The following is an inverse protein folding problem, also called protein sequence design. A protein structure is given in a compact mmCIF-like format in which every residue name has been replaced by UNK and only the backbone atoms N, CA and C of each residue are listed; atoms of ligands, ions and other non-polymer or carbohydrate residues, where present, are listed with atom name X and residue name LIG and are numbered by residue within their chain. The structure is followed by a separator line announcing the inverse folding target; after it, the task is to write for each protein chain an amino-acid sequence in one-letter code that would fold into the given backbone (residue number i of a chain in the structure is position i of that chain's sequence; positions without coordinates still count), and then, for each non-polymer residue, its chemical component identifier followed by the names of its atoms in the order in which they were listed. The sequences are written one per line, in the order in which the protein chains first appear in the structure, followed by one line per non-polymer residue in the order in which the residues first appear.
data_IF_585271588594
#
_entry.id   IF_585271588594
#
_cell.length_a   1.000
_cell.length_b   1.000
_cell.length_c   1.000
_cell.angle_alpha   90.00
_cell.angle_beta   90.00
_cell.angle_gamma   90.00
#
_symmetry.space_group_name_H-M   'P 1'
#
loop_
_entity.id
_entity.type
_entity.pdbx_description
1 polymer ?
#
# COMPACT_ATOMS: atom_id res chain seq x y z
N UNK A 1 -14.89 -46.24 25.49
CA UNK A 1 -13.87 -45.90 24.33
C UNK A 1 -14.56 -44.68 23.76
N UNK A 2 -14.92 -43.56 24.41
CA UNK A 2 -15.48 -42.38 23.42
C UNK A 2 -14.89 -41.20 24.30
N UNK A 3 -13.49 -40.72 24.46
CA UNK A 3 -13.11 -39.46 24.87
C UNK A 3 -12.01 -38.98 24.92
N UNK A 4 -11.85 -38.66 23.64
CA UNK A 4 -10.70 -38.01 23.26
C UNK A 4 -10.90 -36.52 22.23
N UNK A 5 -11.90 -35.70 22.17
CA UNK A 5 -11.89 -35.03 21.74
C UNK A 5 -12.55 -33.37 22.28
N UNK A 6 -12.19 -33.24 23.33
CA UNK A 6 -12.22 -31.96 24.28
C UNK A 6 -10.48 -31.49 24.07
N UNK A 7 -10.42 -31.06 22.66
CA UNK A 7 -9.46 -29.73 22.46
C UNK A 7 -9.58 -28.74 23.53
N UNK A 8 -8.99 -28.73 24.46
CA UNK A 8 -9.46 -26.95 24.91
C UNK A 8 -9.54 -26.06 23.80
N UNK A 9 -10.81 -25.59 23.89
CA UNK A 9 -11.01 -24.04 23.05
C UNK A 9 -9.95 -22.86 24.17
N UNK A 10 -8.96 -22.99 23.40
CA UNK A 10 -8.14 -21.49 24.15
C UNK A 10 -9.08 -20.87 23.45
N UNK A 11 -9.99 -19.79 24.75
CA UNK A 11 -10.73 -18.60 24.65
C UNK A 11 -10.03 -17.53 24.15
N UNK A 12 -9.10 -17.61 22.59
CA UNK A 12 -8.93 -16.09 22.28
C UNK A 12 -9.46 -15.54 21.74
N UNK A 13 -9.51 -14.72 22.89
CA UNK A 13 -10.29 -13.19 22.62
C UNK A 13 -9.36 -12.53 21.07
N UNK A 14 -11.06 -11.95 20.60
CA UNK A 14 -10.36 -11.77 19.39
C UNK A 14 -9.93 -10.01 20.12
N UNK A 15 -8.58 -9.58 19.51
CA UNK A 15 -8.60 -8.71 20.10
C UNK A 15 -9.46 -7.89 20.19
N UNK A 16 -9.89 -7.08 20.73
CA UNK A 16 -10.56 -5.68 21.17
C UNK A 16 -10.03 -5.18 20.35
N UNK A 17 -9.84 -4.41 19.01
CA UNK A 17 -9.61 -3.37 18.49
C UNK A 17 -9.47 -2.26 19.45
N UNK A 18 -8.34 -2.09 19.64
CA UNK A 18 -8.06 -1.11 20.95
C UNK A 18 -8.80 0.41 20.07
N UNK A 19 -9.12 1.49 21.23
CA UNK A 19 -9.96 2.48 20.69
C UNK A 19 -8.64 3.36 20.80
N UNK A 20 -7.54 3.08 21.10
CA UNK A 20 -6.44 3.37 21.15
C UNK A 20 -6.03 3.62 19.60
N UNK A 21 -6.05 4.74 18.51
CA UNK A 21 -5.60 4.31 16.63
C UNK A 21 -4.59 4.12 16.64
N UNK A 22 -3.82 3.82 15.52
CA UNK A 22 -2.77 4.01 15.14
C UNK A 22 -1.42 4.50 16.25
N UNK A 23 -0.45 4.03 16.86
CA UNK A 23 0.51 5.03 17.72
C UNK A 23 0.68 6.12 16.76
N UNK A 24 -0.18 7.33 17.39
CA UNK A 24 0.20 8.28 16.21
C UNK A 24 1.55 8.48 15.80
N UNK A 25 1.50 8.90 13.81
CA UNK A 25 2.41 9.61 12.90
C UNK A 25 2.59 10.91 14.01
N UNK A 26 3.78 10.82 14.41
CA UNK A 26 4.41 12.60 14.58
C UNK A 26 3.90 13.17 13.67
N UNK A 27 3.05 14.93 14.37
CA UNK A 27 2.15 15.24 13.53
C UNK A 27 3.02 16.15 12.53
N UNK A 28 2.96 16.46 11.33
CA UNK A 28 3.47 17.53 10.68
C UNK A 28 3.16 18.64 11.34
N UNK A 29 4.34 19.59 11.04
CA UNK A 29 4.05 20.72 11.55
C UNK A 29 3.00 21.54 11.45
N UNK A 30 2.34 22.44 11.89
CA UNK A 30 0.94 23.27 11.61
C UNK A 30 1.38 23.94 10.14
N UNK A 31 2.74 24.26 9.77
CA UNK A 31 3.10 25.51 8.66
C UNK A 31 3.06 24.13 7.43
N UNK A 32 3.27 23.10 7.80
CA UNK A 32 3.71 22.13 6.62
C UNK A 32 2.10 21.51 6.23
N UNK A 33 1.36 21.12 7.37
CA UNK A 33 -0.38 20.66 7.00
C UNK A 33 -1.20 21.93 6.42
N UNK A 34 -0.68 23.06 6.91
CA UNK A 34 -1.49 24.54 6.44
C UNK A 34 -1.34 24.52 5.01
N UNK A 35 -0.04 24.60 4.44
CA UNK A 35 0.52 24.45 3.20
C UNK A 35 -0.07 23.35 2.20
N UNK A 36 -0.47 22.28 3.06
CA UNK A 36 -0.44 21.11 2.25
C UNK A 36 -2.32 20.89 1.96
N UNK A 37 -2.94 21.66 3.05
CA UNK A 37 -4.42 22.40 2.60
C UNK A 37 -4.20 22.98 1.87
N UNK A 38 -3.42 24.05 1.35
CA UNK A 38 -3.55 25.07 0.53
C UNK A 38 -3.45 24.72 -0.63
N UNK A 39 -2.73 23.66 -0.91
CA UNK A 39 -2.08 23.00 -1.92
C UNK A 39 -3.19 22.36 -2.59
N UNK A 40 -3.72 21.29 -1.92
CA UNK A 40 -4.83 20.39 -2.30
C UNK A 40 -6.07 21.32 -2.96
N UNK A 41 -6.48 22.38 -2.34
CA UNK A 41 -7.40 23.38 -2.30
C UNK A 41 -7.45 24.04 -3.45
N UNK A 42 -6.04 24.39 -4.09
CA UNK A 42 -5.62 25.09 -5.13
C UNK A 42 -5.39 23.82 -6.51
N UNK A 43 -5.28 22.54 -6.43
CA UNK A 43 -4.39 21.79 -7.56
C UNK A 43 -5.89 20.81 -7.34
N UNK A 44 -6.04 20.25 -6.74
CA UNK A 44 -6.82 19.13 -6.98
C UNK A 44 -7.59 19.07 -7.78
N UNK A 45 -8.70 20.41 -8.05
CA UNK A 45 -9.48 19.92 -9.19
C UNK A 45 -8.42 19.81 -10.58
N UNK A 46 -7.24 20.79 -10.69
CA UNK A 46 -6.79 21.64 -11.69
C UNK A 46 -5.83 19.52 -12.48
N UNK A 47 -5.25 19.09 -11.43
CA UNK A 47 -4.84 17.40 -11.61
C UNK A 47 -5.99 16.52 -11.63
N UNK A 48 -7.26 16.57 -11.07
CA UNK A 48 -8.18 15.14 -11.37
C UNK A 48 -7.35 14.60 -13.00
N UNK A 49 -7.91 15.29 -13.98
CA UNK A 49 -7.11 14.56 -15.18
C UNK A 49 -5.69 14.89 -15.44
N UNK A 50 -4.52 15.04 -15.26
CA UNK A 50 -3.64 15.09 -15.29
C UNK A 50 -3.02 13.85 -15.54
N UNK A 51 -1.53 13.59 -16.76
CA UNK A 51 -0.96 12.82 -16.54
C UNK A 51 0.03 12.34 -15.25
N UNK A 52 0.30 11.19 -15.40
CA UNK A 52 1.02 10.74 -14.56
C UNK A 52 2.45 11.49 -13.78
N UNK A 53 2.73 11.86 -15.25
CA UNK A 53 4.69 12.77 -15.25
C UNK A 53 4.13 14.44 -14.48
N UNK A 54 2.83 15.13 -15.18
CA UNK A 54 2.31 16.04 -14.97
C UNK A 54 2.28 15.82 -13.20
N UNK A 55 1.65 15.13 -12.31
CA UNK A 55 1.25 14.97 -11.12
C UNK A 55 2.31 14.56 -10.26
N UNK A 56 3.28 14.19 -10.62
CA UNK A 56 5.10 13.83 -10.02
C UNK A 56 5.55 14.93 -10.20
N UNK A 57 5.76 15.81 -11.57
CA UNK A 57 6.57 16.96 -11.68
C UNK A 57 6.06 18.07 -11.10
N UNK A 58 4.78 17.94 -10.66
CA UNK A 58 3.98 18.52 -9.43
C UNK A 58 4.80 18.48 -8.27
N UNK A 59 4.35 17.19 -8.05
CA UNK A 59 4.97 16.92 -6.53
C UNK A 59 6.64 16.90 -6.27
N UNK A 60 7.38 17.10 -7.35
CA UNK A 60 8.63 17.43 -7.34
C UNK A 60 8.28 19.17 -7.08
N UNK A 61 7.89 20.32 -7.65
CA UNK A 61 7.80 21.28 -7.68
C UNK A 61 7.30 22.22 -6.49
N UNK A 62 6.15 21.83 -5.82
CA UNK A 62 5.63 22.51 -5.22
C UNK A 62 5.33 21.07 -3.56
N UNK A 63 5.22 20.38 -3.55
CA UNK A 63 5.43 19.38 -2.39
C UNK A 63 6.59 20.28 -1.02
N UNK A 64 5.41 20.75 -0.09
CA UNK A 64 6.66 21.71 0.90
C UNK A 64 7.83 20.51 1.85
N UNK A 65 7.90 19.40 1.34
CA UNK A 65 9.18 18.52 1.71
C UNK A 65 9.57 17.05 1.43
N UNK A 66 9.88 16.20 2.34
CA UNK A 66 10.20 15.12 1.40
C UNK A 66 9.00 14.13 1.05
N UNK A 67 8.94 13.95 -0.16
CA UNK A 67 7.52 12.60 -0.62
C UNK A 67 8.04 11.10 -0.96
N UNK A 68 7.84 10.48 -0.05
CA UNK A 68 7.71 9.00 -0.02
C UNK A 68 7.20 8.45 -1.14
N UNK A 69 7.70 7.12 -1.92
CA UNK A 69 6.84 6.37 -2.96
C UNK A 69 6.32 5.11 -2.26
N UNK A 70 5.30 4.91 -1.89
CA UNK A 70 4.85 3.51 -1.84
C UNK A 70 4.57 2.40 -3.06
N UNK A 71 5.42 1.47 -2.63
CA UNK A 71 5.60 0.35 -3.88
C UNK A 71 5.15 -0.91 -3.30
N UNK A 72 4.07 -1.49 -3.72
CA UNK A 72 3.35 -2.83 -3.72
C UNK A 72 4.25 -3.66 -3.74
N UNK A 73 5.37 -3.70 -4.70
CA UNK A 73 5.77 -5.19 -5.58
C UNK A 73 5.20 -5.63 -6.52
N UNK A 74 4.16 -5.31 -7.27
CA UNK A 74 3.22 -6.04 -7.68
C UNK A 74 4.22 -5.73 -9.38
N UNK A 75 4.25 -4.54 -9.44
CA UNK A 75 5.13 -3.67 -10.88
C UNK A 75 6.13 -2.75 -10.36
N UNK A 76 6.69 -2.09 -10.53
CA UNK A 76 8.22 -0.89 -10.53
C UNK A 76 7.90 0.16 -11.41
N UNK A 77 6.54 0.38 -12.11
CA UNK A 77 5.90 1.70 -12.43
C UNK A 77 6.31 2.98 -11.70
N UNK A 78 5.54 3.14 -10.59
CA UNK A 78 5.96 4.28 -9.61
C UNK A 78 7.36 4.27 -9.12
N UNK A 79 8.47 3.60 -9.41
CA UNK A 79 10.10 3.55 -8.90
C UNK A 79 10.30 3.82 -10.12
N UNK A 80 9.76 3.87 -11.53
CA UNK A 80 10.66 4.33 -12.44
C UNK A 80 9.82 5.74 -13.17
N UNK A 81 8.80 6.03 -12.86
CA UNK A 81 8.13 7.42 -12.76
C UNK A 81 9.15 8.58 -11.43
N UNK A 82 9.05 7.75 -10.33
CA UNK A 82 9.89 8.64 -9.42
C UNK A 82 11.29 8.80 -9.60
N UNK A 83 12.27 7.59 -10.16
CA UNK A 83 13.46 8.02 -10.56
C UNK A 83 13.34 9.10 -12.02
N UNK A 84 12.37 9.47 -12.70
CA UNK A 84 12.61 10.14 -13.67
C UNK A 84 11.87 12.21 -13.18
N UNK A 85 11.05 12.20 -12.18
CA UNK A 85 10.67 12.93 -11.56
C UNK A 85 10.84 13.21 -9.67
N UNK A 86 10.85 12.57 -9.08
CA UNK A 86 11.08 12.71 -7.76
C UNK A 86 12.69 11.54 -7.41
N UNK A 87 13.40 13.26 -8.03
CA UNK A 87 15.13 12.16 -7.34
C UNK A 87 15.62 11.79 -6.02
N UNK A 88 14.65 12.95 -5.05
CA UNK A 88 14.91 12.92 -4.18
C UNK A 88 13.67 12.10 -2.70
N UNK A 89 12.92 11.68 -3.38
CA UNK A 89 11.91 10.22 -3.14
C UNK A 89 12.81 8.88 -2.50
N UNK A 90 11.94 8.74 -1.18
CA UNK A 90 12.51 7.81 -0.54
C UNK A 90 11.39 6.69 -1.12
N UNK A 91 11.54 5.25 -1.58
CA UNK A 91 11.01 3.98 -1.28
C UNK A 91 10.76 3.25 -0.59
N UNK A 92 9.28 3.15 -0.34
CA UNK A 92 8.64 2.99 0.90
C UNK A 92 7.89 1.35 0.47
N UNK A 93 8.29 0.38 1.26
CA UNK A 93 7.67 -0.97 0.98
C UNK A 93 7.54 -1.54 2.73
N UNK A 94 5.84 -1.78 2.48
CA UNK A 94 5.48 -2.66 3.67
C UNK A 94 5.51 -4.01 4.01
N UNK A 95 6.57 -4.64 4.56
CA UNK A 95 6.76 -5.73 4.80
C UNK A 95 6.31 -6.43 6.04
N UNK A 96 4.79 -6.89 5.18
CA UNK A 96 4.11 -7.48 6.39
C UNK A 96 4.36 -9.32 6.95
N UNK A 97 5.72 -9.28 6.54
CA UNK A 97 6.36 -10.49 7.05
C UNK A 97 5.45 -12.11 6.52
N UNK A 98 4.07 -11.41 5.44
CA UNK A 98 3.09 -12.39 5.13
C UNK A 98 3.31 -12.54 3.49
N UNK A 99 3.86 -11.77 2.80
CA UNK A 99 4.53 -11.86 1.54
C UNK A 99 4.47 -13.25 0.84
N UNK A 100 4.55 -13.19 -0.47
CA UNK A 100 5.13 -14.44 -1.34
C UNK A 100 6.88 -14.18 -1.10
N UNK A 101 7.18 -15.22 -1.39
CA UNK A 101 8.94 -15.24 -1.82
C UNK A 101 9.18 -13.94 -2.81
N UNK A 102 8.43 -14.36 -3.91
CA UNK A 102 8.75 -13.78 -5.17
C UNK A 102 8.70 -12.03 -4.82
N UNK A 103 7.46 -11.63 -4.10
CA UNK A 103 7.35 -10.25 -4.04
C UNK A 103 8.71 -9.53 -3.06
N UNK A 104 9.69 -10.61 -2.13
CA UNK A 104 10.58 -9.99 -1.49
C UNK A 104 11.64 -10.18 -2.56
N UNK A 105 11.74 -11.03 -3.36
CA UNK A 105 13.18 -10.94 -4.73
C UNK A 105 12.33 -9.89 -5.32
N UNK A 106 11.26 -9.31 -5.85
CA UNK A 106 11.05 -7.78 -6.68
C UNK A 106 11.49 -6.81 -5.97
N UNK A 107 11.49 -6.85 -4.42
CA UNK A 107 11.94 -5.51 -3.42
C UNK A 107 13.31 -5.67 -3.56
N UNK A 108 13.74 -7.05 -3.56
CA UNK A 108 15.62 -6.79 -3.38
C UNK A 108 15.68 -6.26 -5.18
N UNK A 109 15.77 -6.53 -6.37
CA UNK A 109 15.60 -6.67 -7.36
C UNK A 109 15.22 -5.01 -7.57
N UNK A 110 14.12 -4.40 -7.45
CA UNK A 110 14.10 -2.90 -7.03
C UNK A 110 14.93 -2.03 -6.38
N UNK A 111 15.69 -2.88 -5.16
CA UNK A 111 16.64 -1.80 -4.67
C UNK A 111 18.26 -1.87 -5.38
N UNK A 112 18.21 -3.02 -5.82
CA UNK A 112 19.32 -3.41 -7.06
C UNK A 112 19.09 -2.12 -8.11
N UNK A 113 17.91 -1.74 -8.82
CA UNK A 113 17.59 -1.48 -10.37
C UNK A 113 18.04 0.16 -9.97
N UNK A 114 17.09 0.46 -8.78
CA UNK A 114 16.61 1.86 -8.26
C UNK A 114 17.66 2.38 -7.18
N UNK A 115 19.16 1.98 -6.91
CA UNK A 115 20.12 1.99 -6.07
C UNK A 115 19.91 3.45 -6.07
N UNK A 116 19.46 4.80 -6.42
CA UNK A 116 19.82 6.26 -6.10
C UNK A 116 18.70 6.80 -5.13
N UNK A 117 17.63 5.71 -5.28
CA UNK A 117 16.44 6.12 -4.42
C UNK A 117 16.88 4.80 -3.05
N UNK A 118 16.74 5.45 -2.18
CA UNK A 118 16.03 4.69 -0.28
C UNK A 118 15.87 3.73 -0.38
N UNK A 119 15.13 2.25 -0.63
CA UNK A 119 14.45 1.86 -0.01
C UNK A 119 14.43 1.58 1.17
N UNK A 120 13.31 2.02 1.87
CA UNK A 120 12.94 1.63 3.24
C UNK A 120 11.45 0.23 3.44
N UNK A 121 12.02 -0.35 4.04
CA UNK A 121 10.94 -1.65 4.43
C UNK A 121 10.19 -1.46 6.10
N UNK A 122 9.11 -1.03 5.82
CA UNK A 122 8.74 -0.76 7.20
C UNK A 122 7.78 -2.04 7.77
N UNK A 123 8.57 -2.70 8.43
CA UNK A 123 7.47 -3.82 9.25
C UNK A 123 6.93 -3.59 10.56
N UNK A 124 6.00 -4.36 10.74
CA UNK A 124 5.35 -4.36 12.06
C UNK A 124 6.23 -4.07 13.37
N UNK A 125 5.52 -3.31 14.16
CA UNK A 125 6.19 -3.53 15.93
C UNK A 125 6.33 -5.03 16.66
N UNK A 126 5.46 -5.75 16.18
CA UNK A 126 5.82 -7.06 16.59
C UNK A 126 5.81 -8.81 15.45
N UNK A 127 6.67 -9.14 15.73
CA UNK A 127 7.52 -10.03 14.47
C UNK A 127 6.07 -10.94 14.59
N UNK A 128 6.03 -11.53 13.15
CA UNK A 128 4.87 -12.48 13.23
C UNK A 128 5.15 -13.82 14.46
N UNK A 129 6.07 -13.96 15.08
CA UNK A 129 6.08 -15.03 15.98
C UNK A 129 5.50 -14.62 17.07
N UNK A 130 5.66 -13.32 17.43
CA UNK A 130 4.91 -12.75 18.37
C UNK A 130 3.88 -12.24 18.57
N UNK A 131 3.34 -11.75 17.54
CA UNK A 131 1.66 -11.73 16.88
C UNK A 131 1.03 -13.03 17.00
N UNK A 132 1.87 -13.96 17.19
CA UNK A 132 0.79 -15.14 17.42
C UNK A 132 0.57 -15.81 18.59
N UNK A 133 1.88 -15.31 19.64
CA UNK A 133 1.75 -15.55 20.81
C UNK A 133 0.60 -14.54 21.35
N UNK A 134 0.03 -13.62 20.88
CA UNK A 134 -0.26 -12.48 22.02
C UNK A 134 -1.63 -12.77 21.34
N UNK A 135 -2.02 -12.48 20.25
CA UNK A 135 -3.50 -13.09 19.47
C UNK A 135 -3.87 -14.30 18.93
N UNK A 136 -2.83 -15.23 19.05
CA UNK A 136 -3.01 -16.35 19.09
C UNK A 136 -2.92 -16.73 16.74
N UNK A 137 -2.09 -17.92 16.70
CA UNK A 137 -2.29 -18.18 15.13
C UNK A 137 -3.21 -17.94 14.23
N UNK A 138 -2.77 -17.96 12.74
CA UNK A 138 -3.71 -16.98 12.56
C UNK A 138 -4.64 -15.85 11.66
N UNK A 139 -4.16 -14.69 12.65
CA UNK A 139 -5.07 -13.79 12.88
C UNK A 139 -5.36 -13.24 11.51
N UNK A 140 -4.74 -13.00 10.55
CA UNK A 140 -5.30 -12.74 9.39
C UNK A 140 -6.63 -13.57 9.17
N UNK A 141 -6.77 -14.96 9.23
CA UNK A 141 -8.38 -15.32 8.60
C UNK A 141 -9.17 -15.13 10.13
N UNK A 142 -9.16 -14.49 11.39
CA UNK A 142 -9.79 -14.94 12.07
C UNK A 142 -10.41 -13.35 12.27
N UNK A 143 -9.63 -12.52 12.29
CA UNK A 143 -9.98 -10.91 12.18
C UNK A 143 -8.82 -10.59 11.10
N UNK A 144 -8.86 -10.20 9.88
CA UNK A 144 -8.21 -9.61 9.12
C UNK A 144 -8.38 -8.19 8.61
N UNK A 145 -9.12 -7.66 9.04
CA UNK A 145 -9.04 -6.53 9.71
C UNK A 145 -8.06 -5.68 10.71
N UNK A 146 -7.89 -6.57 11.93
CA UNK A 146 -7.01 -6.45 12.75
C UNK A 146 -5.58 -6.67 12.35
N UNK A 147 -5.77 -7.79 11.68
CA UNK A 147 -3.98 -8.17 10.99
C UNK A 147 -3.86 -7.05 10.14
N UNK A 148 -4.26 -6.27 9.44
CA UNK A 148 -4.07 -5.54 8.27
C UNK A 148 -3.57 -3.99 8.76
N UNK A 149 -4.55 -3.66 9.87
CA UNK A 149 -3.94 -2.50 10.81
C UNK A 149 -2.77 -2.73 11.64
N UNK A 150 -2.12 -3.28 11.82
CA UNK A 150 -0.77 -4.24 13.09
C UNK A 150 -0.13 -4.33 11.57
N UNK A 151 -0.11 -4.87 10.37
CA UNK A 151 0.96 -5.15 9.74
C UNK A 151 1.04 -3.82 8.58
N UNK A 152 0.27 -2.98 8.46
CA UNK A 152 0.28 -2.26 6.90
C UNK A 152 -0.24 -0.89 7.63
N UNK A 153 -1.22 -0.44 8.57
CA UNK A 153 -1.81 0.78 8.79
C UNK A 153 -0.84 1.41 9.96
N UNK A 154 -0.45 0.29 10.98
CA UNK A 154 0.27 0.90 11.88
C UNK A 154 1.90 1.39 11.53
N UNK A 155 2.85 0.60 10.56
CA UNK A 155 3.71 0.40 9.65
C UNK A 155 3.57 1.66 9.10
N UNK A 156 2.95 2.08 8.26
CA UNK A 156 2.69 3.49 7.54
C UNK A 156 2.90 4.22 7.97
N UNK A 157 1.80 4.68 9.39
CA UNK A 157 1.33 5.49 10.21
C UNK A 157 2.84 6.18 10.71
N UNK A 158 3.65 4.89 11.38
CA UNK A 158 4.83 5.31 11.43
C UNK A 158 6.22 5.99 10.82
N UNK A 159 5.56 5.11 9.80
CA UNK A 159 7.34 5.73 8.61
C UNK A 159 6.78 6.69 8.08
N UNK A 160 5.52 7.49 7.88
CA UNK A 160 5.36 8.34 7.55
C UNK A 160 5.29 9.27 8.17
N UNK A 161 6.40 9.79 9.56
CA UNK A 161 6.77 11.09 10.49
C UNK A 161 7.79 12.06 9.48
N UNK A 162 8.61 11.15 8.85
CA UNK A 162 9.50 12.09 7.88
C UNK A 162 9.16 12.85 6.70
N UNK A 163 7.59 12.38 6.63
CA UNK A 163 7.49 13.06 5.03
C UNK A 163 6.12 13.83 4.54
N UNK A 164 6.47 14.74 4.19
CA UNK A 164 5.10 16.12 3.59
C UNK A 164 3.90 15.47 3.07
N UNK A 165 4.20 14.05 2.05
CA UNK A 165 3.51 13.37 1.41
C UNK A 165 3.79 12.22 1.03
N UNK A 166 2.86 11.32 -0.07
CA UNK A 166 3.39 10.02 -0.19
C UNK A 166 2.76 9.74 -1.71
N UNK A 167 3.32 9.01 -2.79
CA UNK A 167 2.74 8.40 -3.93
C UNK A 167 1.99 7.20 -3.80
N UNK A 168 1.01 7.14 -4.71
CA UNK A 168 0.26 5.12 -4.37
C UNK A 168 0.00 5.18 -6.02
N UNK A 169 -0.05 3.84 -5.82
CA UNK A 169 -0.42 3.05 -7.16
C UNK A 169 -2.08 3.25 -7.37
N UNK A 170 -3.06 3.73 -6.76
CA UNK A 170 -4.47 3.73 -6.94
C UNK A 170 -4.46 4.30 -8.45
N UNK A 171 -5.58 3.50 -8.90
CA UNK A 171 -6.36 3.38 -10.14
C UNK A 171 -7.76 3.38 -10.44
N UNK A 172 -8.55 4.51 -10.58
CA UNK A 172 -9.82 4.38 -10.88
C UNK A 172 -10.49 3.26 -11.44
N UNK A 173 -9.49 2.31 -12.56
CA UNK A 173 -9.82 1.21 -13.71
C UNK A 173 -9.77 -0.10 -11.64
N UNK A 174 -9.03 -0.01 -10.77
CA UNK A 174 -9.09 -0.63 -9.96
C UNK A 174 -10.31 -1.42 -9.17
N UNK A 175 -11.72 -0.85 -9.35
CA UNK A 175 -12.61 -1.19 -8.91
C UNK A 175 -13.75 -0.14 -8.42
N UNK A 176 -14.79 -0.57 -8.43
CA UNK A 176 -15.99 0.93 -8.04
C UNK A 176 -15.50 1.56 -6.50
N UNK A 177 -15.44 1.17 -5.53
CA UNK A 177 -14.29 2.07 -4.67
C UNK A 177 -13.25 3.25 -4.93
N UNK A 178 -12.66 2.50 -6.19
CA UNK A 178 -11.49 3.80 -5.84
C UNK A 178 -12.23 4.37 -7.41
N UNK A 179 -13.46 4.36 -8.92
CA UNK A 179 -13.85 5.22 -9.45
C UNK A 179 -14.10 6.63 -9.40
N UNK A 180 -14.12 7.00 -8.68
CA UNK A 180 -13.67 8.99 -8.44
C UNK A 180 -12.39 8.87 -7.26
N UNK A 181 -11.85 8.11 -7.29
CA UNK A 181 -9.85 8.57 -6.27
C UNK A 181 -9.69 9.84 -6.86
N UNK A 182 -9.50 10.84 -6.78
CA UNK A 182 -8.62 11.87 -6.99
C UNK A 182 -7.42 11.56 -7.09
N UNK A 183 -6.42 12.53 -8.22
CA UNK A 183 -5.02 12.43 -8.05
C UNK A 183 -3.74 13.25 -7.01
N UNK A 184 -4.76 14.31 -6.47
CA UNK A 184 -4.58 14.63 -5.35
C UNK A 184 -5.43 15.08 -4.43
N UNK A 185 -4.70 14.52 -3.02
CA UNK A 185 -5.97 14.62 -1.52
C UNK A 185 -4.58 14.91 -0.55
N UNK A 186 -5.35 15.09 0.79
CA UNK A 186 -4.86 14.98 1.87
C UNK A 186 -5.38 13.56 2.27
N UNK A 187 -4.46 12.67 3.05
CA UNK A 187 -4.96 11.81 4.10
C UNK A 187 -5.12 12.43 5.45
N UNK A 188 -5.75 11.35 6.33
CA UNK A 188 -6.02 11.54 7.33
C UNK A 188 -5.37 12.25 8.30
N UNK A 189 -3.90 12.45 8.31
CA UNK A 189 -3.14 13.00 8.97
C UNK A 189 -2.68 14.04 8.23
N UNK A 190 -3.06 14.87 7.45
CA UNK A 190 -2.88 16.10 6.50
C UNK A 190 -1.60 15.89 5.59
N UNK A 191 -1.11 15.01 4.83
CA UNK A 191 -0.09 14.72 4.35
C UNK A 191 -1.02 14.41 3.12
N UNK A 192 -0.23 15.06 1.83
CA UNK A 192 -0.60 14.90 0.36
C UNK A 192 -0.29 13.38 -0.08
N UNK A 193 -1.70 12.92 -0.19
CA UNK A 193 -1.40 11.93 -1.16
C UNK A 193 -1.97 11.59 -2.52
N UNK A 194 -1.05 11.55 -2.96
CA UNK A 194 -0.78 11.36 -4.94
C UNK A 194 -0.99 10.44 -5.37
N UNK A 195 -1.72 10.16 -6.75
CA UNK A 195 -1.80 9.11 -7.34
C UNK A 195 -1.92 9.16 -8.81
N UNK A 196 -0.70 9.15 -9.12
CA UNK A 196 -0.12 9.34 -10.26
C UNK A 196 -0.75 8.50 -11.38
N UNK A 197 -1.00 7.18 -11.07
CA UNK A 197 -1.84 6.32 -12.12
C UNK A 197 -3.52 6.23 -12.09
N UNK A 198 -3.90 7.45 -11.13
CA UNK A 198 -5.22 7.27 -10.90
C UNK A 198 -5.74 7.58 -12.67
N UNK A 199 -5.45 8.05 -13.20
CA UNK A 199 -6.34 7.81 -14.97
C UNK A 199 -6.01 6.69 -15.82
N UNK A 200 -4.70 5.43 -15.30
CA UNK A 200 -4.78 4.66 -16.43
C UNK A 200 -5.41 3.31 -16.21
N UNK A 201 -5.83 2.97 -17.29
CA UNK A 201 -6.09 1.63 -17.48
C UNK A 201 -4.87 0.48 -17.27
N UNK A 202 -5.97 -0.84 -16.88
CA UNK A 202 -4.54 -1.49 -17.39
C UNK A 202 -3.56 -1.70 -18.36
N UNK A 203 -4.18 -1.80 -19.95
CA UNK A 203 -3.73 -1.73 -20.99
C UNK A 203 -2.68 -0.82 -20.84
N UNK A 204 -2.74 0.62 -20.35
CA UNK A 204 -1.85 1.57 -19.76
C UNK A 204 -0.56 1.30 -19.32
N UNK A 205 -1.00 0.36 -18.31
CA UNK A 205 0.03 0.00 -17.95
C UNK A 205 0.93 -1.03 -17.61
N UNK A 206 0.41 -1.88 -18.50
CA UNK A 206 1.07 -2.79 -19.42
C UNK A 206 2.19 -2.45 -20.55
N UNK A 207 1.18 -1.36 -21.50
CA UNK A 207 2.23 -0.91 -22.52
C UNK A 207 3.35 0.08 -21.54
N UNK A 208 3.51 0.84 -20.61
CA UNK A 208 4.36 1.57 -19.74
C UNK A 208 5.42 0.41 -19.50
N UNK A 209 4.87 -0.66 -18.86
CA UNK A 209 6.20 -2.14 -18.15
C UNK A 209 6.27 -2.65 -19.31
N UNK A 210 6.06 -2.60 -21.09
CA UNK A 210 6.92 -3.30 -21.86
C UNK A 210 7.83 -2.01 -22.23
N UNK A 211 7.03 -1.27 -22.45
CA UNK A 211 8.57 0.29 -23.10
C UNK A 211 9.25 0.53 -22.55
N UNK A 212 9.01 0.58 -20.67
CA UNK A 212 10.46 0.77 -19.85
C UNK A 212 10.88 -0.54 -19.37
N UNK A 213 10.92 -1.71 -20.08
CA UNK A 213 11.36 -2.97 -19.54
C UNK A 213 11.37 -3.50 -18.17
N UNK A 214 10.13 -3.11 -17.30
CA UNK A 214 9.96 -2.79 -15.86
C UNK A 214 9.96 -4.16 -15.33
N UNK A 215 10.13 -4.43 -14.08
CA UNK A 215 10.32 -5.90 -13.36
C UNK A 215 8.59 -5.66 -12.72
N UNK A 216 8.48 -6.51 -13.22
CA UNK A 216 6.96 -7.41 -12.81
C UNK A 216 7.11 -8.14 -11.92
N UNK A 217 6.20 -8.26 -10.77
CA UNK A 217 5.67 -9.77 -9.97
C UNK A 217 5.55 -11.14 -10.91
N UNK A 218 6.39 -11.87 -10.39
CA UNK A 218 6.03 -12.93 -11.57
C UNK A 218 4.58 -14.02 -11.29
N UNK A 219 4.35 -13.58 -10.51
CA UNK A 219 2.62 -14.38 -10.05
C UNK A 219 1.79 -13.80 -10.87
N UNK A 220 2.13 -12.51 -11.64
CA UNK A 220 1.06 -12.03 -12.35
C UNK A 220 0.60 -12.71 -13.44
N UNK A 221 1.70 -13.43 -13.71
CA UNK A 221 1.34 -14.03 -15.09
C UNK A 221 1.10 -15.38 -14.83
N UNK A 222 0.75 -15.72 -13.56
CA UNK A 222 0.42 -17.11 -13.07
C UNK A 222 -0.78 -16.78 -12.33
N UNK A 223 -2.40 -15.94 -13.11
CA UNK A 223 -3.33 -16.04 -12.44
C UNK A 223 -3.44 -15.46 -11.03
N UNK A 224 -2.63 -14.28 -10.46
CA UNK A 224 -2.94 -13.51 -9.59
C UNK A 224 -2.78 -12.30 -10.19
N UNK A 225 -4.03 -11.18 -10.73
CA UNK A 225 -3.40 -10.18 -11.14
C UNK A 225 -3.72 -9.12 -10.41
N UNK A 226 -3.68 -9.33 -8.46
CA UNK A 226 -3.72 -8.30 -7.97
C UNK A 226 -2.90 -8.90 -6.87
N UNK A 227 -1.69 -8.92 -5.93
CA UNK A 227 -0.64 -8.99 -5.46
C UNK A 227 -0.70 -8.29 -4.03
N UNK A 228 -0.94 -9.70 -2.73
CA UNK A 228 -0.84 -8.78 -1.06
C UNK A 228 -0.12 -9.65 -0.36
N UNK A 229 -0.59 -10.20 0.86
CA UNK A 229 -0.14 -11.13 1.27
C UNK A 229 -0.60 -12.33 0.93
N UNK A 230 0.79 -13.29 0.98
CA UNK A 230 0.29 -14.85 0.77
C UNK A 230 -0.62 -15.19 0.99
N UNK A 231 -0.71 -14.85 2.48
CA UNK A 231 -2.11 -15.84 3.51
C UNK A 231 -3.55 -15.52 2.96
N UNK A 232 -3.69 -14.38 2.02
CA UNK A 232 -5.10 -13.35 1.97
C UNK A 232 -5.07 -12.68 0.37
N UNK A 233 -3.99 -13.92 -0.12
CA UNK A 233 -4.06 -13.69 -2.05
C UNK A 233 -4.26 -15.03 -2.66
N UNK A 234 -5.26 -15.11 -3.39
CA UNK A 234 -5.65 -16.63 -4.50
C UNK A 234 -5.90 -16.52 -5.73
N UNK A 235 -5.37 -17.05 -6.62
CA UNK A 235 -5.45 -16.83 -8.13
C UNK A 235 -6.59 -16.91 -8.26
N UNK A 236 -6.96 -15.46 -9.79
CA UNK A 236 -8.35 -15.66 -10.20
C UNK A 236 -8.57 -16.45 -11.20
N UNK A 237 -9.37 -16.66 -11.65
CA UNK A 237 -9.84 -17.37 -13.29
C UNK A 237 -10.15 -16.05 -13.97
N UNK A 238 -9.77 -16.21 -15.54
CA UNK A 238 -9.76 -14.99 -16.58
C UNK A 238 -11.22 -14.93 -16.67
N UNK A 239 -11.37 -13.62 -17.31
CA UNK A 239 -12.59 -12.68 -16.64
C UNK A 239 -13.15 -12.07 -15.51
N UNK A 240 -12.83 -12.78 -14.48
CA UNK A 240 -13.08 -12.39 -12.97
C UNK A 240 -12.81 -11.09 -12.43
N UNK A 241 -13.69 -10.52 -11.78
CA UNK A 241 -12.82 -9.17 -10.92
C UNK A 241 -11.15 -9.56 -10.53
N UNK A 242 -10.36 -8.62 -11.23
CA UNK A 242 -8.85 -8.80 -10.61
C UNK A 242 -8.30 -8.97 -9.41
N UNK A 243 -9.12 -8.00 -8.31
CA UNK A 243 -9.54 -8.28 -6.85
C UNK A 243 -10.39 -9.17 -6.39
N UNK A 244 -10.69 -10.15 -7.18
CA UNK A 244 -11.99 -11.49 -6.29
C UNK A 244 -10.96 -12.16 -5.82
N UNK A 245 -9.70 -12.54 -5.83
CA UNK A 245 -8.32 -13.37 -5.00
C UNK A 245 -8.34 -12.85 -3.79
N UNK A 246 -8.34 -11.62 -3.30
CA UNK A 246 -8.23 -10.37 -2.36
C UNK A 246 -9.25 -11.14 -1.06
N UNK A 247 -9.01 -11.61 -0.33
CA UNK A 247 -9.50 -11.84 1.05
C UNK A 247 -10.62 -12.47 0.73
N UNK A 248 -10.34 -13.61 -0.53
CA UNK A 248 -11.72 -14.27 -0.91
C UNK A 248 -12.36 -15.58 0.61
N UNK A 249 -12.27 -15.28 1.69
CA UNK A 249 -12.23 -15.98 2.61
C UNK A 249 -12.99 -15.05 3.74
N UNK A 250 -13.19 -13.80 3.59
CA UNK A 250 -13.84 -12.94 4.22
C UNK A 250 -14.61 -12.02 3.25
N UNK A 251 -15.23 -10.94 4.12
CA UNK A 251 -16.22 -10.06 3.83
C UNK A 251 -15.12 -8.57 3.58
N UNK A 252 -14.11 -8.53 3.00
CA UNK A 252 -13.14 -7.23 3.15
C UNK A 252 -12.80 -7.58 1.14
N UNK A 253 -12.84 -6.03 1.15
CA UNK A 253 -12.51 -5.39 -0.25
C UNK A 253 -10.88 -4.85 -0.21
N UNK A 254 -11.10 -4.08 0.89
CA UNK A 254 -9.69 -3.29 1.44
C UNK A 254 -9.02 -3.25 2.75
N UNK A 255 -7.84 -3.28 1.95
CA UNK A 255 -6.91 -3.04 3.20
C UNK A 255 -7.10 -2.21 4.44
N UNK A 256 -7.71 -0.95 4.57
CA UNK A 256 -7.39 0.21 4.74
C UNK A 256 -6.31 1.29 4.82
N UNK A 257 -5.41 1.14 3.82
CA UNK A 257 -4.69 2.17 3.72
C UNK A 257 -5.07 2.95 2.82
N UNK A 258 -6.51 3.08 1.86
CA UNK A 258 -6.72 3.92 1.43
C UNK A 258 -8.34 4.39 1.18
N UNK A 259 -8.63 4.14 2.76
CA UNK A 259 -9.95 4.30 3.34
C UNK A 259 -9.95 5.69 3.87
N UNK A 260 -10.24 6.94 3.38
CA UNK A 260 -9.99 8.29 4.43
C UNK A 260 -11.62 8.19 4.64
#
# INVERSE_FOLDING_TARGET
MVDFLRRAQVDVRDPEISPEGPKETAPLSPEVAAENARLVDEWAEKLYSASAQEIMQWAHEYAPGKIAVTLSMENTVLAELAKDYLPDAEFLFLDTEYHFPETLEVADAVEQRYSEHRLVRATAQLSRAEQDKVYGPNLYRRNPTACCRMRKVEPLAVHMSPYAGWVTGVRRADGPTRAEAPALSLDHTGRLKLSPLVTWSLADTDTYIADHDLIVHPLTTQGYPSIGCATCTLPVAEGQDPRAGRWAFAQKTECGLHTD
#
